data_IF_055102332269
#
_entry.id   IF_055102332269
#
_cell.length_a   1.000
_cell.length_b   1.000
_cell.length_c   1.000
_cell.angle_alpha   90.00
_cell.angle_beta   90.00
_cell.angle_gamma   90.00
#
_symmetry.space_group_name_H-M   'P 1'
#
loop_
_entity.id
_entity.type
_entity.pdbx_description
1 polymer ?
#
# COMPACT_ATOMS: atom_id res chain seq x y z
N UNK A 1 11.01 7.96 8.70
CA UNK A 1 11.06 6.58 9.00
C UNK A 1 12.04 6.41 9.99
N UNK A 2 13.17 6.83 9.93
CA UNK A 2 13.94 7.18 10.97
C UNK A 2 13.50 7.69 12.37
N UNK A 3 11.95 8.14 12.66
CA UNK A 3 11.54 8.72 14.17
C UNK A 3 10.41 7.41 13.91
N UNK A 4 10.16 6.82 12.97
CA UNK A 4 9.41 5.38 12.99
C UNK A 4 9.69 4.12 14.08
N UNK A 5 10.87 3.96 13.47
CA UNK A 5 11.52 2.99 13.76
C UNK A 5 12.32 3.02 15.25
N UNK A 6 12.50 4.36 15.52
CA UNK A 6 13.33 5.44 16.72
C UNK A 6 13.05 4.49 18.07
N UNK A 7 14.49 3.52 18.28
CA UNK A 7 14.42 2.66 19.64
C UNK A 7 15.21 3.55 20.97
N UNK A 8 15.12 3.48 21.91
CA UNK A 8 15.62 3.84 23.31
C UNK A 8 15.59 2.84 24.32
N UNK A 9 15.51 3.13 25.78
CA UNK A 9 15.63 2.84 26.67
C UNK A 9 13.90 2.35 27.21
N UNK A 10 13.50 3.73 26.94
CA UNK A 10 12.24 4.16 27.03
C UNK A 10 10.81 4.58 26.29
N UNK A 11 11.43 3.88 24.53
CA UNK A 11 10.89 4.31 23.32
C UNK A 11 11.25 2.53 22.58
N UNK A 12 9.94 1.82 22.76
CA UNK A 12 10.24 0.85 21.78
C UNK A 12 10.49 1.10 20.37
N UNK A 13 10.20 1.37 19.87
CA UNK A 13 9.50 1.89 18.14
C UNK A 13 8.84 1.08 17.35
N UNK A 14 8.64 1.34 16.11
CA UNK A 14 7.86 0.28 15.60
C UNK A 14 9.02 -0.47 15.10
N UNK A 15 7.72 -1.97 14.96
CA UNK A 15 8.26 -3.34 14.37
C UNK A 15 8.43 -3.18 13.06
N UNK A 16 7.33 -2.68 11.84
CA UNK A 16 7.06 -3.30 10.62
C UNK A 16 6.15 -2.08 9.85
N UNK A 17 6.58 -1.50 8.77
CA UNK A 17 6.31 -0.67 7.99
C UNK A 17 5.87 -0.90 6.72
N UNK A 18 4.80 -1.47 6.13
CA UNK A 18 4.65 -1.21 4.60
C UNK A 18 4.81 0.24 4.07
N UNK A 19 5.50 0.64 3.14
CA UNK A 19 5.15 1.63 2.37
C UNK A 19 4.48 1.74 1.04
N UNK A 20 3.43 2.21 0.60
CA UNK A 20 2.57 2.46 -0.93
C UNK A 20 2.96 4.06 -0.94
N UNK A 21 3.70 4.27 -2.13
CA UNK A 21 3.61 5.85 -2.84
C UNK A 21 3.03 5.65 -4.17
N UNK A 22 1.85 6.13 -4.13
CA UNK A 22 0.88 5.94 -5.48
C UNK A 22 -0.46 6.78 -5.34
N UNK A 23 -1.38 6.77 -6.13
CA UNK A 23 -2.27 7.85 -6.05
C UNK A 23 -3.34 6.73 -6.01
N UNK A 24 -4.23 7.08 -5.14
CA UNK A 24 -5.99 6.53 -5.33
C UNK A 24 -6.69 6.27 -6.73
N UNK A 25 -6.26 7.57 -7.76
CA UNK A 25 -6.86 7.52 -8.95
C UNK A 25 -6.05 6.41 -9.69
N UNK A 26 -4.61 6.30 -9.54
CA UNK A 26 -3.87 5.20 -10.21
C UNK A 26 -4.49 3.65 -10.36
N UNK A 27 -4.74 3.49 -9.17
CA UNK A 27 -5.65 2.28 -8.77
C UNK A 27 -6.74 2.21 -8.97
N UNK A 28 -7.39 3.17 -9.34
CA UNK A 28 -8.86 3.25 -9.83
C UNK A 28 -8.67 2.87 -11.82
N UNK A 29 -8.07 3.89 -12.17
CA UNK A 29 -7.52 3.30 -13.31
C UNK A 29 -6.80 1.77 -13.81
N UNK A 30 -6.11 1.27 -12.92
CA UNK A 30 -6.40 -0.03 -12.97
C UNK A 30 -6.72 -0.99 -12.56
N UNK A 31 -7.91 -0.73 -12.33
CA UNK A 31 -8.70 -1.36 -11.83
C UNK A 31 -9.74 -1.58 -13.18
N UNK A 32 -9.81 -0.35 -14.01
CA UNK A 32 -10.43 -0.80 -15.13
C UNK A 32 -9.64 -0.91 -16.63
N UNK A 33 -8.46 -0.91 -16.53
CA UNK A 33 -7.58 -1.05 -17.72
C UNK A 33 -6.25 -1.84 -16.88
N UNK A 34 -6.44 -3.13 -16.38
CA UNK A 34 -4.97 -3.87 -15.97
C UNK A 34 -4.33 -4.08 -16.91
N UNK A 35 -4.30 -4.13 -18.23
CA UNK A 35 -3.76 -4.42 -19.06
C UNK A 35 -2.20 -3.59 -19.22
N UNK A 36 -2.67 -2.25 -19.05
CA UNK A 36 -1.64 -0.95 -19.07
C UNK A 36 -1.06 -1.24 -17.51
N UNK A 37 -1.08 -1.74 -16.67
CA UNK A 37 -0.44 -1.72 -15.35
C UNK A 37 -0.32 -3.87 -15.16
N UNK A 38 0.72 -4.01 -15.95
CA UNK A 38 0.91 -5.70 -15.87
C UNK A 38 1.82 -5.77 -14.76
N UNK A 39 2.46 -5.30 -14.32
CA UNK A 39 3.40 -5.53 -13.26
C UNK A 39 3.16 -4.11 -11.61
N UNK A 40 1.86 -3.51 -11.87
CA UNK A 40 1.51 -2.75 -10.82
C UNK A 40 2.01 -3.56 -9.35
N UNK A 41 2.65 -3.21 -8.63
CA UNK A 41 2.85 -4.20 -7.27
C UNK A 41 2.53 -3.16 -6.12
N UNK A 42 1.80 -3.81 -5.23
CA UNK A 42 1.48 -2.70 -4.25
C UNK A 42 1.65 -3.73 -2.78
N UNK A 43 1.78 -2.85 -1.98
CA UNK A 43 2.32 -3.59 -0.11
C UNK A 43 0.76 -3.92 0.41
N UNK A 44 0.12 -5.41 0.41
CA UNK A 44 -0.66 -5.61 1.48
C UNK A 44 -0.48 -6.65 2.70
N UNK A 45 -0.94 -6.20 3.53
CA UNK A 45 -0.76 -7.14 5.45
C UNK A 45 0.63 -7.74 5.63
N UNK A 46 1.41 -7.01 4.85
CA UNK A 46 2.87 -7.60 5.07
C UNK A 46 3.71 -8.04 3.86
N UNK A 47 2.83 -8.00 2.92
CA UNK A 47 3.84 -8.58 1.62
C UNK A 47 3.15 -8.01 0.23
N UNK A 48 3.99 -8.40 -0.99
CA UNK A 48 3.99 -7.31 -2.15
C UNK A 48 2.94 -8.84 -3.19
N UNK A 49 2.01 -7.71 -3.48
CA UNK A 49 1.32 -8.58 -4.43
C UNK A 49 0.95 -7.76 -5.88
N UNK A 50 0.57 -8.22 -7.10
CA UNK A 50 0.15 -7.63 -8.34
C UNK A 50 -0.86 -7.31 -8.27
N UNK A 51 -1.10 -6.00 -8.34
CA UNK A 51 -2.47 -5.80 -7.97
C UNK A 51 -3.83 -6.50 -9.20
N UNK A 52 -3.37 -6.93 -10.52
CA UNK A 52 -3.93 -7.75 -11.19
C UNK A 52 -4.18 -8.73 -10.76
N UNK A 53 -3.35 -9.74 -9.70
CA UNK A 53 -3.65 -10.49 -9.21
C UNK A 53 -5.01 -10.65 -8.03
N UNK A 54 -5.33 -9.81 -7.66
CA UNK A 54 -6.67 -9.33 -6.87
C UNK A 54 -7.91 -9.94 -7.50
N UNK A 55 -8.74 -10.08 -6.60
CA UNK A 55 -10.58 -10.09 -7.10
C UNK A 55 -10.66 -8.85 -7.10
N UNK A 56 -11.99 -8.78 -7.73
CA UNK A 56 -12.00 -7.04 -7.42
C UNK A 56 -13.21 -6.69 -6.15
N UNK A 57 -13.35 -7.29 -5.13
CA UNK A 57 -13.72 -7.48 -3.79
C UNK A 57 -12.41 -6.86 -3.17
N UNK A 58 -11.53 -7.88 -3.20
CA UNK A 58 -10.11 -7.01 -2.68
C UNK A 58 -9.67 -5.95 -2.90
N UNK A 59 -9.48 -6.24 -4.49
CA UNK A 59 -8.99 -4.53 -4.99
C UNK A 59 -9.81 -3.09 -4.27
N UNK A 60 -11.22 -3.74 -4.32
CA UNK A 60 -12.17 -2.49 -3.36
C UNK A 60 -11.72 -2.47 -2.47
N UNK A 61 -11.11 -2.95 -1.28
CA UNK A 61 -10.53 -3.40 -0.17
C UNK A 61 -9.33 -2.69 0.21
N UNK A 62 -8.36 -2.93 -0.90
CA UNK A 62 -7.07 -1.77 -1.53
C UNK A 62 -7.86 -0.35 -1.21
N UNK A 63 -8.72 0.41 -2.07
CA UNK A 63 -8.49 1.16 -2.59
C UNK A 63 -9.49 1.90 -1.52
N UNK A 64 -10.00 1.50 -0.68
CA UNK A 64 -11.24 2.08 0.43
C UNK A 64 -9.85 2.26 1.72
N UNK A 65 -8.60 1.80 1.83
CA UNK A 65 -8.01 2.11 3.09
C UNK A 65 -7.47 3.42 2.74
N UNK A 66 -7.04 4.02 4.22
CA UNK A 66 -6.48 5.40 3.80
C UNK A 66 -4.97 5.15 3.23
N UNK A 67 -5.10 6.85 2.27
CA UNK A 67 -4.11 7.39 1.40
C UNK A 67 -4.16 8.68 2.46
N UNK A 68 -2.70 8.60 2.92
CA UNK A 68 -2.05 9.52 3.39
C UNK A 68 -2.15 11.14 2.79
N UNK A 69 -2.73 12.26 2.83
CA UNK A 69 -2.58 13.49 2.61
C UNK A 69 -1.52 14.25 3.05
N UNK A 70 -1.04 14.11 4.31
CA UNK A 70 -0.36 15.28 4.58
C UNK A 70 0.20 14.27 6.03
N UNK A 71 1.66 14.74 6.26
CA UNK A 71 2.81 14.15 7.37
C UNK A 71 2.03 14.67 8.55
#
# INVERSE_FOLDING_TARGET
MDGYFHHEASIEGGQHLNVNVMNREMLLDAMENPEKYPQLTIRVSGYAVRFNSLTKEQQQDVITRTFTQTM
#
